data_IF_597288343871
#
_entry.id   IF_597288343871
#
_cell.length_a   1.000
_cell.length_b   1.000
_cell.length_c   1.000
_cell.angle_alpha   90.00
_cell.angle_beta   90.00
_cell.angle_gamma   90.00
#
_symmetry.space_group_name_H-M   'P 1'
#
loop_
_entity.id
_entity.type
_entity.pdbx_description
1 polymer ?
#
# COMPACT_ATOMS: atom_id res chain seq x y z
N UNK A 1 9.45 -9.23 -6.08
CA UNK A 1 9.48 -9.16 -4.86
C UNK A 1 9.81 -7.98 -3.76
N UNK A 2 9.90 -6.72 -4.41
CA UNK A 2 10.79 -5.69 -3.71
C UNK A 2 10.19 -4.49 -4.03
N UNK A 3 9.16 -4.08 -4.21
CA UNK A 3 8.34 -2.85 -4.59
C UNK A 3 7.99 -2.13 -3.17
N UNK A 4 8.41 -0.85 -3.16
CA UNK A 4 8.03 0.05 -2.03
C UNK A 4 7.33 1.32 -2.88
N UNK A 5 6.25 1.79 -2.13
CA UNK A 5 5.81 2.74 -3.05
C UNK A 5 5.76 4.09 -2.01
N UNK A 6 5.54 5.67 -2.87
CA UNK A 6 5.00 6.69 -2.09
C UNK A 6 4.07 7.59 -2.47
N UNK A 7 3.57 7.74 -1.93
CA UNK A 7 2.66 9.11 -2.25
C UNK A 7 2.76 9.99 -1.54
N UNK A 8 3.17 11.45 -2.26
CA UNK A 8 3.49 12.59 -1.71
C UNK A 8 2.18 13.51 -2.11
N UNK A 9 1.74 13.87 -1.02
CA UNK A 9 0.43 14.89 -0.44
C UNK A 9 -0.28 13.60 -0.36
N UNK A 10 -0.31 12.67 0.66
CA UNK A 10 -1.36 11.64 0.25
C UNK A 10 -2.60 11.93 1.04
N UNK A 11 -3.17 12.91 1.53
CA UNK A 11 -4.25 13.58 1.67
C UNK A 11 -4.69 12.64 2.69
N UNK A 12 -6.20 12.12 2.84
CA UNK A 12 -6.56 11.21 3.64
C UNK A 12 -5.92 9.45 3.70
N UNK A 13 -5.03 9.46 3.08
CA UNK A 13 -4.09 7.77 3.26
C UNK A 13 -4.57 7.33 1.77
N UNK A 14 -5.50 7.45 1.31
CA UNK A 14 -6.47 6.73 0.40
C UNK A 14 -5.76 5.79 -0.84
N UNK A 15 -4.88 5.96 -1.46
CA UNK A 15 -4.41 5.30 -2.45
C UNK A 15 -3.30 4.57 -1.71
N UNK A 16 -2.62 5.02 -0.66
CA UNK A 16 -1.79 4.23 0.22
C UNK A 16 -1.98 2.92 0.71
N UNK A 17 -3.29 3.07 1.86
CA UNK A 17 -4.06 2.31 2.05
C UNK A 17 -4.68 1.31 1.08
N UNK A 18 -5.48 1.81 -0.11
CA UNK A 18 -6.18 0.92 -0.78
C UNK A 18 -5.23 0.45 -2.11
N UNK A 19 -4.24 0.54 -2.11
CA UNK A 19 -2.75 -0.27 -2.65
C UNK A 19 -2.54 -1.22 -1.84
N UNK A 20 -2.14 -1.01 -0.69
CA UNK A 20 -1.72 -2.25 0.61
C UNK A 20 -2.82 -3.22 0.26
N UNK A 21 -4.34 -2.97 0.40
CA UNK A 21 -5.28 -3.72 0.55
C UNK A 21 -4.99 -4.67 -0.81
N UNK A 22 -5.38 -4.00 -2.04
CA UNK A 22 -5.06 -4.60 -3.11
C UNK A 22 -4.09 -5.77 -3.89
N UNK A 23 -2.95 -4.67 -3.07
CA UNK A 23 -1.27 -5.30 -4.10
C UNK A 23 -0.60 -5.23 -3.48
N UNK A 24 -0.01 -6.56 -2.94
CA UNK A 24 1.11 -7.21 -1.53
C UNK A 24 2.38 -6.59 -2.03
N UNK A 25 2.54 -5.19 -2.21
CA UNK A 25 3.58 -4.15 -1.77
C UNK A 25 4.14 -4.62 -0.73
N UNK A 26 5.54 -4.50 -0.79
CA UNK A 26 6.61 -4.41 0.67
C UNK A 26 6.50 -3.37 1.52
N UNK A 27 6.14 -2.35 1.09
CA UNK A 27 5.59 -0.78 2.07
C UNK A 27 4.96 0.20 0.73
N UNK A 28 4.27 0.70 1.34
CA UNK A 28 3.29 1.91 0.96
C UNK A 28 3.38 2.75 1.87
N UNK A 29 3.87 4.05 1.67
CA UNK A 29 4.30 5.19 2.65
C UNK A 29 3.37 6.44 2.12
N UNK A 30 2.99 6.97 2.99
CA UNK A 30 1.75 8.19 2.84
C UNK A 30 2.49 9.33 3.14
N UNK A 31 2.77 10.22 2.71
CA UNK A 31 3.69 11.72 2.97
C UNK A 31 2.38 12.60 2.63
N UNK A 32 2.06 13.44 4.15
CA UNK A 32 1.22 14.83 4.00
C UNK A 32 1.85 15.76 4.96
N UNK A 33 1.77 17.18 4.54
CA UNK A 33 1.66 17.84 5.61
C UNK A 33 1.28 18.62 6.55
N UNK A 34 -0.65 18.56 5.79
CA UNK A 34 -1.64 18.89 6.24
C UNK A 34 -2.06 18.10 7.72
N UNK A 35 -1.30 18.51 8.64
CA UNK A 35 -1.94 17.51 10.59
C UNK A 35 -3.47 16.87 10.30
N UNK A 36 -4.53 17.98 10.01
CA UNK A 36 -5.51 17.66 9.82
C UNK A 36 -5.64 16.50 9.18
N UNK A 37 -5.45 16.22 7.79
CA UNK A 37 -5.47 15.17 6.92
C UNK A 37 -5.03 14.42 7.75
N UNK A 38 -3.24 14.32 7.82
CA UNK A 38 -3.09 13.33 8.28
C UNK A 38 -3.54 12.74 9.71
N UNK A 39 -3.82 13.13 10.57
CA UNK A 39 -4.95 12.57 11.56
C UNK A 39 -6.21 11.99 11.13
N UNK A 40 -6.71 11.95 9.78
CA UNK A 40 -7.98 11.37 9.34
C UNK A 40 -7.28 9.88 8.75
N UNK A 41 -6.05 10.02 7.63
CA UNK A 41 -5.86 9.29 7.34
C UNK A 41 -4.94 8.27 8.42
N UNK A 42 -4.55 8.09 9.66
CA UNK A 42 -3.87 7.71 10.62
C UNK A 42 -5.60 6.94 11.54
N UNK A 43 -6.25 7.62 11.52
CA UNK A 43 -7.62 6.99 11.89
C UNK A 43 -7.98 6.17 11.53
N UNK A 44 -8.31 6.40 9.79
CA UNK A 44 -8.79 5.12 8.53
C UNK A 44 -7.87 3.76 8.72
N UNK A 45 -6.70 4.20 8.93
CA UNK A 45 -5.49 2.86 8.84
C UNK A 45 -6.24 2.21 10.20
N UNK A 46 -5.62 2.85 11.58
CA UNK A 46 -6.53 1.98 12.91
C UNK A 46 -7.87 1.34 13.08
N UNK A 47 -8.89 2.33 12.46
CA UNK A 47 -10.31 1.27 12.09
C UNK A 47 -10.36 0.33 11.16
N UNK A 48 -9.35 0.75 10.03
CA UNK A 48 -9.29 -1.16 8.46
C UNK A 48 -8.15 -2.10 9.52
N UNK A 49 -6.94 -1.81 10.67
CA UNK A 49 -6.42 -2.66 10.83
C UNK A 49 -7.36 -3.02 12.17
N UNK A 50 -8.41 -2.76 13.25
CA UNK A 50 -8.99 -3.45 13.68
C UNK A 50 -10.41 -4.12 13.66
N UNK A 51 -10.83 -3.59 12.27
CA UNK A 51 -11.75 -4.58 11.44
C UNK A 51 -11.20 -6.18 11.13
N UNK A 52 -10.01 -6.10 10.52
CA UNK A 52 -9.94 -7.09 10.14
C UNK A 52 -8.90 -7.96 11.33
N UNK A 53 -8.35 -7.43 12.19
CA UNK A 53 -8.64 -8.28 13.32
C UNK A 53 -9.72 -8.95 13.65
N UNK A 54 -11.05 -8.28 14.38
CA UNK A 54 -12.15 -8.80 14.28
C UNK A 54 -12.63 -10.06 13.39
N UNK A 55 -11.75 -9.83 12.25
CA UNK A 55 -12.15 -11.46 10.78
C UNK A 55 -11.48 -12.78 11.39
N UNK A 56 -10.96 -13.13 12.68
CA UNK A 56 -10.54 -13.95 12.91
C UNK A 56 -10.71 -15.10 13.79
N UNK A 57 -12.20 -15.66 13.76
CA UNK A 57 -12.49 -16.86 14.41
C UNK A 57 -11.74 -18.05 13.86
N UNK A 58 -11.10 -18.29 14.55
CA UNK A 58 -9.81 -20.07 14.01
C UNK A 58 -10.69 -21.11 14.06
N UNK A 59 -10.75 -22.41 13.56
CA UNK A 59 -11.41 -22.95 12.99
C UNK A 59 -12.57 -23.82 14.07
N UNK A 60 -13.53 -23.07 14.15
CA UNK A 60 -14.87 -24.02 14.88
C UNK A 60 -15.54 -24.73 14.16
N UNK A 61 -16.23 -25.77 14.22
CA UNK A 61 -16.86 -26.36 12.49
C UNK A 61 -18.41 -25.93 12.74
N UNK A 62 -19.20 -24.77 12.18
CA UNK A 62 -20.32 -25.08 11.90
C UNK A 62 -20.93 -24.77 10.84
N UNK A 63 -21.59 -26.14 10.60
CA UNK A 63 -22.17 -26.69 9.10
C UNK A 63 -22.98 -25.65 8.78
N UNK A 64 -22.92 -24.52 8.42
CA UNK A 64 -24.00 -23.59 7.73
C UNK A 64 -24.86 -24.73 6.39
N UNK A 65 -26.06 -24.81 6.28
CA UNK A 65 -26.86 -25.80 5.40
C UNK A 65 -27.36 -24.61 4.37
N UNK A 66 -26.61 -24.48 3.21
CA UNK A 66 -27.21 -23.64 1.68
C UNK A 66 -27.49 -24.90 0.50
N UNK A 67 -28.12 -25.69 0.27
CA UNK A 67 -28.28 -26.64 -0.71
C UNK A 67 -28.10 -26.19 -2.11
N UNK A 68 -26.93 -27.75 -3.01
CA UNK A 68 -26.85 -27.48 -4.31
C UNK A 68 -27.21 -26.76 -5.36
N UNK A 69 -26.94 -26.54 -6.57
CA UNK A 69 -25.92 -27.14 -6.92
C UNK A 69 -24.93 -26.58 -8.25
N UNK A 70 -24.44 -27.21 -9.32
CA UNK A 70 -23.82 -28.16 -9.82
C UNK A 70 -22.14 -28.38 -10.38
N UNK A 71 -21.33 -29.15 -10.40
CA UNK A 71 -20.43 -29.23 -11.60
C UNK A 71 -18.87 -28.27 -10.47
N UNK A 72 -17.63 -28.58 -11.57
CA UNK A 72 -17.39 -29.77 -11.75
C UNK A 72 -15.62 -29.99 -11.19
N UNK A 73 -14.76 -30.91 -11.37
CA UNK A 73 -14.06 -31.66 -10.35
C UNK A 73 -12.41 -31.99 -11.51
N UNK A 74 -11.49 -32.17 -10.38
CA UNK A 74 -10.09 -33.39 -10.63
C UNK A 74 -9.08 -31.92 -10.76
N UNK A 75 -7.97 -33.38 -10.96
CA UNK A 75 -6.71 -32.78 -11.28
C UNK A 75 -5.87 -31.75 -10.59
N UNK A 76 -4.38 -31.93 -10.10
CA UNK A 76 -3.53 -33.09 -9.82
C UNK A 76 -2.53 -32.56 -9.24
N UNK A 77 -1.43 -33.52 -8.56
CA UNK A 77 -0.18 -34.05 -8.02
C UNK A 77 0.85 -32.05 -7.63
N UNK A 78 1.48 -32.18 -6.80
CA UNK A 78 2.88 -31.58 -7.13
C UNK A 78 3.97 -31.17 -6.11
N UNK A 79 4.27 -31.89 -5.28
CA UNK A 79 4.96 -31.49 -4.32
C UNK A 79 6.49 -31.06 -4.68
N UNK A 80 6.91 -30.23 -3.50
CA UNK A 80 8.77 -30.05 -3.44
C UNK A 80 8.82 -29.65 -1.86
N UNK A 81 9.79 -29.83 -1.41
CA UNK A 81 10.09 -30.00 -0.09
C UNK A 81 10.62 -28.99 0.76
N UNK A 82 10.93 -29.28 1.63
CA UNK A 82 11.87 -28.32 2.52
C UNK A 82 12.84 -26.93 2.89
N UNK A 83 11.50 -25.64 2.71
CA UNK A 83 11.68 -24.28 3.43
C UNK A 83 10.78 -24.13 3.89
N UNK A 84 10.33 -24.64 5.10
CA UNK A 84 9.39 -23.43 6.31
C UNK A 84 9.95 -22.50 6.57
N UNK A 85 10.13 -21.29 5.85
CA UNK A 85 9.94 -19.91 6.48
C UNK A 85 8.65 -19.53 6.70
N UNK A 86 8.71 -19.50 8.51
CA UNK A 86 7.57 -18.88 8.75
C UNK A 86 7.42 -17.51 8.22
N UNK A 87 6.93 -17.12 6.80
CA UNK A 87 6.10 -15.80 6.73
C UNK A 87 5.19 -15.37 8.43
N UNK A 88 5.60 -14.75 8.93
CA UNK A 88 4.69 -14.29 10.15
C UNK A 88 3.76 -13.10 8.95
N UNK A 89 2.58 -13.35 8.50
CA UNK A 89 1.70 -12.44 7.65
C UNK A 89 1.78 -10.98 8.23
N UNK A 90 2.64 -10.12 8.18
CA UNK A 90 2.06 -9.48 9.38
C UNK A 90 0.87 -8.52 8.57
N UNK A 91 -0.08 -8.29 10.08
CA UNK A 91 -1.42 -7.51 10.47
C UNK A 91 -1.65 -6.45 9.25
N UNK A 92 -2.89 -6.46 8.97
CA UNK A 92 -3.56 -5.96 7.63
C UNK A 92 -2.83 -5.12 7.06
N UNK A 93 -2.35 -3.25 7.80
CA UNK A 93 -1.83 -2.58 7.13
C UNK A 93 -0.62 -2.08 7.69
N UNK A 94 -0.15 -3.62 8.60
CA UNK A 94 1.57 -3.65 9.05
C UNK A 94 2.76 -2.09 7.59
N UNK A 95 2.42 -2.80 6.82
CA UNK A 95 3.09 -2.29 5.22
C UNK A 95 3.14 -1.21 4.99
N UNK A 96 2.18 -0.65 5.86
CA UNK A 96 1.37 0.77 5.55
C UNK A 96 2.02 1.76 6.73
N UNK A 97 2.68 2.92 5.96
CA UNK A 97 3.78 3.95 7.17
C UNK A 97 2.92 5.31 6.36
N UNK A 98 2.20 5.98 7.47
CA UNK A 98 1.88 7.21 7.19
C UNK A 98 2.44 8.55 8.08
N UNK A 99 2.79 9.28 7.37
CA UNK A 99 4.14 10.40 7.99
C UNK A 99 3.38 11.81 7.46
N UNK A 100 3.56 12.87 8.99
CA UNK A 100 3.30 13.69 8.78
C UNK A 100 4.81 14.66 8.69
N UNK A 101 5.00 14.97 7.09
CA UNK A 101 6.03 15.30 6.67
C UNK A 101 6.30 16.13 5.93
N UNK A 102 7.07 17.21 5.56
CA UNK A 102 7.43 17.89 4.18
C UNK A 102 7.95 17.55 3.26
N UNK A 103 7.51 16.65 2.10
CA UNK A 103 8.31 16.45 0.87
C UNK A 103 9.67 16.97 0.62
N UNK A 104 9.56 18.11 0.40
CA UNK A 104 10.59 18.94 0.03
C UNK A 104 11.58 19.78 1.19
N UNK A 105 11.70 18.67 2.02
CA UNK A 105 12.45 18.26 3.46
C UNK A 105 13.90 17.36 3.52
N UNK A 106 13.06 16.24 2.95
CA UNK A 106 13.85 15.35 2.73
C UNK A 106 15.11 15.20 2.09
N UNK A 107 16.30 14.79 2.17
CA UNK A 107 17.30 15.05 1.65
C UNK A 107 17.42 14.01 0.25
N UNK A 108 16.45 12.82 -0.41
CA UNK A 108 16.49 12.34 -1.55
C UNK A 108 15.14 11.31 -0.94
N UNK A 109 14.92 10.64 -2.16
CA UNK A 109 13.41 10.07 -2.16
C UNK A 109 13.97 8.65 -1.90
N UNK A 110 13.81 7.79 -1.74
CA UNK A 110 14.50 6.04 -2.02
C UNK A 110 13.54 5.05 -2.26
N UNK A 111 12.53 5.20 -3.29
CA UNK A 111 11.10 4.08 -3.40
C UNK A 111 11.33 3.91 -5.32
N UNK A 112 10.86 2.99 -5.05
CA UNK A 112 10.46 1.94 -6.53
C UNK A 112 9.50 3.05 -7.14
N UNK A 113 8.31 3.37 -6.47
CA UNK A 113 7.69 4.13 -7.18
C UNK A 113 7.21 5.04 -6.26
N UNK A 114 7.19 6.28 -7.05
CA UNK A 114 6.63 7.45 -6.41
C UNK A 114 5.58 8.11 -7.06
N UNK A 115 4.24 8.18 -6.28
CA UNK A 115 3.21 8.36 -6.68
C UNK A 115 2.81 10.79 -6.30
N UNK A 116 2.56 11.44 -7.12
CA UNK A 116 2.45 13.07 -6.58
C UNK A 116 1.19 13.15 -7.44
N UNK A 117 0.08 13.89 -7.02
CA UNK A 117 -0.91 14.58 -8.10
C UNK A 117 -0.69 15.96 -7.99
N UNK A 118 0.40 16.36 -8.96
CA UNK A 118 0.42 17.86 -9.06
C UNK A 118 0.08 19.00 -9.34
N UNK A 119 -1.67 18.84 -9.47
CA UNK A 119 -2.43 19.85 -9.21
C UNK A 119 -3.09 19.98 -7.90
N UNK A 120 -2.35 19.83 -6.78
CA UNK A 120 -2.75 19.78 -5.36
C UNK A 120 -1.51 21.18 -4.98
N UNK A 121 -0.53 21.10 -5.40
CA UNK A 121 0.89 21.52 -5.52
C UNK A 121 1.17 22.90 -6.20
N UNK A 122 1.65 23.95 -5.59
CA UNK A 122 2.37 25.75 -5.85
C UNK A 122 3.04 24.81 -7.24
N UNK A 123 3.46 26.02 -8.01
CA UNK A 123 4.92 25.98 -9.20
C UNK A 123 6.13 25.34 -8.14
N UNK A 124 5.93 26.48 -7.25
CA UNK A 124 7.53 27.01 -6.37
C UNK A 124 7.39 25.18 -5.31
N UNK A 125 6.49 24.87 -4.94
CA UNK A 125 6.68 23.49 -3.68
C UNK A 125 6.74 22.20 -5.15
N UNK A 126 6.17 22.14 -6.58
CA UNK A 126 6.70 21.40 -7.36
C UNK A 126 7.98 21.65 -7.84
N UNK A 127 9.07 22.64 -7.75
CA UNK A 127 10.31 22.78 -7.96
C UNK A 127 10.82 22.69 -7.17
N UNK A 128 10.62 22.12 -5.63
CA UNK A 128 11.25 22.29 -4.54
C UNK A 128 11.50 20.33 -5.00
N UNK A 129 10.10 19.82 -4.64
CA UNK A 129 9.91 18.51 -4.75
C UNK A 129 11.09 17.83 -6.46
N UNK A 130 10.85 18.50 -7.36
CA UNK A 130 12.00 17.83 -8.43
C UNK A 130 13.61 18.05 -7.93
N UNK A 131 13.68 18.94 -7.02
CA UNK A 131 15.42 18.71 -6.95
C UNK A 131 15.64 17.65 -6.23
N UNK A 132 14.37 17.16 -4.88
CA UNK A 132 14.66 15.95 -4.06
C UNK A 132 14.84 14.27 -4.71
N UNK A 133 13.77 14.78 -5.78
CA UNK A 133 13.75 13.82 -6.79
C UNK A 133 14.99 13.18 -7.78
N UNK A 134 15.83 14.63 -8.13
CA UNK A 134 16.78 14.02 -8.36
C UNK A 134 18.27 13.97 -8.09
N UNK A 135 17.89 13.95 -7.07
CA UNK A 135 18.82 13.44 -5.80
C UNK A 135 18.70 11.94 -5.70
N UNK A 136 18.24 11.25 -6.17
CA UNK A 136 17.93 9.74 -6.33
C UNK A 136 19.08 9.28 -6.82
N UNK A 137 19.65 8.02 -6.51
CA UNK A 137 20.81 7.47 -7.59
C UNK A 137 20.00 6.62 -8.21
N UNK A 138 18.96 6.63 -8.65
CA UNK A 138 17.81 6.05 -9.90
C UNK A 138 16.56 7.00 -10.29
N UNK A 139 16.09 6.47 -11.96
CA UNK A 139 15.17 7.09 -12.13
C UNK A 139 13.72 7.39 -12.22
N UNK A 140 13.35 8.34 -11.39
CA UNK A 140 11.76 7.89 -10.85
C UNK A 140 11.20 8.51 -11.95
N UNK A 141 10.15 7.34 -12.08
CA UNK A 141 9.10 7.45 -13.25
C UNK A 141 7.99 8.19 -12.98
N UNK A 142 7.81 9.55 -13.40
CA UNK A 142 6.55 10.15 -13.34
C UNK A 142 5.49 9.95 -14.36
N UNK A 143 4.44 9.32 -13.79
CA UNK A 143 2.97 9.14 -14.56
C UNK A 143 2.02 9.61 -14.55
N UNK A 144 1.49 10.03 -14.82
CA UNK A 144 0.01 10.54 -15.17
C UNK A 144 -1.32 9.65 -15.48
N UNK A 145 -0.83 8.49 -15.32
CA UNK A 145 -1.91 7.37 -15.58
C UNK A 145 -2.17 6.75 -14.35
N UNK A 146 -3.62 5.79 -14.00
CA UNK A 146 -3.99 5.18 -12.64
C UNK A 146 -3.06 4.62 -12.65
N UNK A 147 -2.92 3.52 -11.32
CA UNK A 147 -1.77 2.44 -10.95
C UNK A 147 -2.41 1.47 -11.65
N UNK A 148 -3.63 1.18 -12.05
CA UNK A 148 -4.04 -0.25 -12.81
C UNK A 148 -3.59 0.44 -14.04
N UNK A 149 -3.15 0.90 -15.00
CA UNK A 149 -2.69 1.55 -16.15
C UNK A 149 -1.16 1.31 -15.92
N UNK A 150 -0.41 0.99 -15.19
CA UNK A 150 1.22 0.69 -14.47
C UNK A 150 1.51 -0.75 -14.60
N UNK A 151 0.18 -1.51 -14.16
CA UNK A 151 0.55 -2.97 -14.05
C UNK A 151 -0.28 -4.23 -14.80
N UNK A 152 -1.18 -3.79 -16.12
CA UNK A 152 -1.75 -4.36 -17.17
C UNK A 152 -0.92 -4.07 -18.26
#
# INVERSE_FOLDING_TARGET
PWSTFLDIGSGYGKVVLHLNAMVRMRSAIGVECVQSRHQIAMRAKALLDAIADEEVPAAGGAVVKTGAAEGEADLDRGCDDGAQVEWQVPGPLSAVDLRHSDATSEERLNYTHVYIFDWVFSKHTLGQIARVLQASPFYVMLSFRSCSEWWG
#
